data_IF_719015966597
#
_entry.id   IF_719015966597
#
_cell.length_a   1.000
_cell.length_b   1.000
_cell.length_c   1.000
_cell.angle_alpha   90.00
_cell.angle_beta   90.00
_cell.angle_gamma   90.00
#
_symmetry.space_group_name_H-M   'P 1'
#
loop_
_entity.id
_entity.type
_entity.pdbx_description
1 polymer ?
#
# COMPACT_ATOMS: atom_id res chain seq x y z
N UNK A 1 -14.60 -5.70 15.72
CA UNK A 1 -12.67 -5.83 15.39
C UNK A 1 -12.46 -6.83 15.06
N UNK A 2 -13.01 -8.06 16.32
CA UNK A 2 -12.30 -9.77 15.69
C UNK A 2 -13.04 -10.08 14.04
N UNK A 3 -13.87 -9.59 14.14
CA UNK A 3 -14.81 -9.93 12.47
C UNK A 3 -13.96 -9.21 11.43
N UNK A 4 -14.07 -8.07 11.98
CA UNK A 4 -13.33 -6.94 10.23
C UNK A 4 -11.55 -8.06 10.48
N UNK A 5 -11.09 -8.22 11.35
CA UNK A 5 -9.64 -8.63 11.49
C UNK A 5 -9.66 -10.05 10.43
N UNK A 6 -10.67 -11.16 10.79
CA UNK A 6 -10.92 -12.05 10.46
C UNK A 6 -11.60 -12.07 8.50
N UNK A 7 -12.11 -10.83 8.46
CA UNK A 7 -12.61 -10.94 7.16
C UNK A 7 -11.24 -10.32 6.15
N UNK A 8 -10.60 -9.64 6.75
CA UNK A 8 -9.36 -8.71 5.88
C UNK A 8 -8.07 -10.05 5.60
N UNK A 9 -8.47 -11.32 7.13
CA UNK A 9 -7.56 -12.20 7.26
C UNK A 9 -7.73 -13.44 5.88
N UNK A 10 -8.87 -13.39 5.68
CA UNK A 10 -9.68 -14.19 4.75
C UNK A 10 -9.37 -13.89 3.30
N UNK A 11 -9.53 -12.67 3.13
CA UNK A 11 -9.68 -12.08 1.81
C UNK A 11 -7.57 -12.51 1.63
N UNK A 12 -6.95 -11.86 2.32
CA UNK A 12 -5.74 -12.60 2.23
C UNK A 12 -5.81 -13.53 2.00
N UNK A 13 -5.91 -14.58 2.59
CA UNK A 13 -5.67 -16.26 2.17
C UNK A 13 -6.29 -16.64 1.00
N UNK A 14 -7.58 -16.12 0.91
CA UNK A 14 -8.07 -16.52 -0.94
C UNK A 14 -7.36 -15.72 -2.01
N UNK A 15 -6.96 -14.80 -2.07
CA UNK A 15 -5.89 -13.37 -3.01
C UNK A 15 -4.87 -14.43 -3.50
N UNK A 16 -3.99 -14.68 -1.96
CA UNK A 16 -2.88 -15.58 -2.36
C UNK A 16 -2.86 -16.98 -2.93
N UNK A 17 -4.01 -17.71 -2.98
CA UNK A 17 -4.29 -18.70 -3.23
C UNK A 17 -4.25 -19.07 -4.70
N UNK A 18 -4.43 -18.13 -5.41
CA UNK A 18 -5.00 -17.27 -7.40
C UNK A 18 -3.56 -17.13 -7.37
N UNK A 19 -2.66 -17.12 -6.89
CA UNK A 19 -1.70 -17.00 -7.79
C UNK A 19 -1.07 -15.70 -8.47
N UNK A 20 -2.24 -14.59 -8.51
CA UNK A 20 -1.79 -13.83 -9.18
C UNK A 20 -1.71 -12.28 -8.12
N UNK A 21 -1.05 -12.35 -7.23
CA UNK A 21 -0.64 -11.80 -6.01
C UNK A 21 0.74 -11.99 -6.09
N UNK A 22 1.33 -10.74 -6.24
CA UNK A 22 2.92 -10.35 -6.46
C UNK A 22 3.05 -9.44 -4.95
N UNK A 23 4.02 -10.67 -3.83
CA UNK A 23 4.23 -9.51 -2.49
C UNK A 23 5.49 -8.77 -3.12
N UNK A 24 5.40 -7.74 -2.25
CA UNK A 24 6.72 -6.72 -2.33
C UNK A 24 6.46 -5.84 -0.39
N UNK A 25 7.87 -5.89 -0.09
CA UNK A 25 8.84 -5.38 0.60
C UNK A 25 8.62 -4.07 0.57
N UNK A 26 7.96 -2.92 1.85
CA UNK A 26 7.88 -1.99 1.69
C UNK A 26 8.24 -1.13 2.31
N UNK A 27 8.70 0.03 2.75
CA UNK A 27 9.41 0.69 3.46
C UNK A 27 9.54 2.18 3.35
N UNK A 28 9.48 3.15 4.35
CA UNK A 28 9.70 5.00 4.38
C UNK A 28 8.97 5.56 5.12
N UNK A 29 8.39 6.83 4.97
CA UNK A 29 8.00 7.76 6.13
C UNK A 29 6.54 8.04 5.64
N UNK A 30 5.51 7.91 6.91
CA UNK A 30 4.42 7.67 6.99
C UNK A 30 4.17 8.16 8.45
N UNK A 31 3.78 9.49 9.24
CA UNK A 31 3.61 9.60 10.40
C UNK A 31 5.18 8.71 10.91
N UNK A 32 5.65 8.84 10.36
CA UNK A 32 7.22 8.22 11.11
C UNK A 32 7.99 7.37 10.45
N UNK A 33 8.81 6.38 10.56
CA UNK A 33 9.50 5.64 10.12
C UNK A 33 8.64 4.53 9.69
N UNK A 34 8.18 3.88 8.51
CA UNK A 34 7.15 2.83 8.34
C UNK A 34 7.91 1.84 7.27
N UNK A 35 7.53 0.50 7.87
CA UNK A 35 8.31 -1.15 7.08
C UNK A 35 7.16 -2.03 7.19
N UNK A 36 6.76 -3.06 6.17
CA UNK A 36 5.80 -3.88 5.90
C UNK A 36 5.99 -4.45 4.97
N UNK A 37 4.95 -5.45 4.50
CA UNK A 37 4.44 -5.45 2.96
C UNK A 37 3.74 -5.68 2.82
N UNK A 38 3.50 -5.27 1.33
CA UNK A 38 2.07 -5.36 0.57
C UNK A 38 1.91 -6.43 -0.35
N UNK A 39 1.01 -6.58 -1.01
CA UNK A 39 0.37 -7.39 -1.94
C UNK A 39 -0.34 -6.85 -3.44
N UNK A 40 0.11 -6.69 -4.36
CA UNK A 40 -0.50 -6.21 -5.58
C UNK A 40 -0.81 -7.22 -6.53
N UNK A 41 -2.12 -7.02 -7.09
CA UNK A 41 -2.63 -8.01 -7.95
C UNK A 41 -3.15 -7.31 -9.27
N UNK A 42 -3.14 -7.82 -10.45
CA UNK A 42 -3.43 -7.16 -11.68
C UNK A 42 -4.83 -7.59 -11.68
N UNK A 43 -5.77 -7.11 -12.22
CA UNK A 43 -7.58 -7.18 -11.96
C UNK A 43 -8.05 -7.04 -13.35
N UNK A 44 -7.15 -6.02 -14.50
CA UNK A 44 -7.85 -6.01 -15.64
C UNK A 44 -6.43 -4.99 -16.26
N UNK A 45 -5.93 -5.02 -17.95
CA UNK A 45 -5.52 -4.23 -18.39
C UNK A 45 -5.14 -2.63 -17.36
N UNK A 46 -4.16 -2.46 -17.27
CA UNK A 46 -3.69 -0.81 -16.57
C UNK A 46 -4.58 -0.95 -15.23
N UNK A 47 -5.00 -1.77 -14.50
CA UNK A 47 -5.72 -1.86 -13.32
C UNK A 47 -5.18 -3.04 -12.65
N UNK A 48 -4.54 -2.83 -11.15
CA UNK A 48 -4.48 -3.38 -10.25
C UNK A 48 -5.33 -2.69 -8.92
N UNK A 49 -4.97 -4.28 -8.15
CA UNK A 49 -5.67 -3.56 -6.39
C UNK A 49 -4.57 -4.20 -5.24
N UNK A 50 -4.22 -3.26 -4.59
CA UNK A 50 -2.93 -3.47 -3.63
C UNK A 50 -3.49 -3.56 -2.49
N UNK A 51 -3.29 -4.61 -1.64
CA UNK A 51 -3.38 -4.50 0.15
C UNK A 51 -1.97 -4.79 0.45
N UNK A 52 -1.79 -3.79 1.61
CA UNK A 52 -0.95 -4.02 2.69
C UNK A 52 -1.06 -3.79 4.17
N UNK A 53 0.06 -3.91 5.31
CA UNK A 53 0.22 -4.17 5.99
C UNK A 53 1.32 -3.53 6.49
N UNK A 54 1.65 -2.24 7.11
CA UNK A 54 2.90 -1.57 7.94
C UNK A 54 2.96 -1.40 9.42
N UNK A 55 4.43 -1.48 9.77
CA UNK A 55 4.86 -1.09 11.23
C UNK A 55 4.78 0.06 11.20
N UNK A 56 4.85 1.31 12.40
CA UNK A 56 5.20 2.66 11.93
C UNK A 56 5.81 2.28 13.37
N UNK A 57 7.46 3.63 13.45
CA UNK A 57 7.29 4.35 14.89
C UNK A 57 6.82 5.96 14.89
N UNK A 58 5.11 5.96 14.37
CA UNK A 58 4.82 6.78 15.17
C UNK A 58 3.91 6.81 15.20
N UNK A 59 2.42 7.05 15.94
CA UNK A 59 1.79 7.66 17.15
C UNK A 59 0.83 6.49 16.84
N UNK A 60 0.79 5.74 15.63
CA UNK A 60 -0.21 4.43 15.59
C UNK A 60 0.57 3.47 14.79
N UNK A 61 0.81 2.94 15.50
CA UNK A 61 1.93 2.07 14.84
C UNK A 61 2.09 0.64 13.82
N UNK A 62 0.92 0.31 14.31
CA UNK A 62 0.03 -0.51 13.10
C UNK A 62 -0.53 0.06 11.95
N UNK A 63 -0.58 0.01 10.72
CA UNK A 63 -1.28 0.63 9.32
C UNK A 63 -1.72 -0.69 8.40
N UNK A 64 -2.77 -0.48 8.18
CA UNK A 64 -3.33 -1.59 6.74
C UNK A 64 -3.87 -0.37 5.83
N UNK A 65 -4.05 -0.60 4.75
CA UNK A 65 -4.16 -0.01 3.56
C UNK A 65 -4.79 -1.14 2.64
N UNK A 66 -5.97 -0.26 2.10
CA UNK A 66 -6.53 -1.01 0.43
C UNK A 66 -6.63 -0.34 -0.57
N UNK A 67 -6.30 0.05 -1.77
CA UNK A 67 -6.41 0.38 -3.03
C UNK A 67 -6.45 -0.33 -4.27
N UNK A 68 -6.64 0.83 -5.16
CA UNK A 68 -6.69 0.39 -6.75
C UNK A 68 -4.96 1.00 -7.20
N UNK A 69 -4.88 0.45 -8.13
CA UNK A 69 -3.48 1.21 -8.97
C UNK A 69 -3.85 0.85 -10.44
N UNK A 70 -4.05 2.53 -10.73
CA UNK A 70 -4.63 2.70 -12.31
C UNK A 70 -3.38 3.57 -12.99
N UNK A 71 -3.24 2.99 -14.22
CA UNK A 71 -2.30 3.62 -15.01
C UNK A 71 -2.42 4.82 -15.15
N UNK A 72 -1.72 5.52 -15.20
CA UNK A 72 -1.93 6.83 -15.41
C UNK A 72 -1.04 7.42 -17.15
N UNK A 73 0.40 7.11 -17.05
CA UNK A 73 1.22 7.27 -18.45
C UNK A 73 2.65 6.41 -18.08
N UNK A 74 3.63 6.40 -19.37
CA UNK A 74 4.55 5.79 -18.93
C UNK A 74 5.91 7.36 -19.29
N UNK A 75 6.42 7.60 -18.17
CA UNK A 75 7.68 8.05 -18.03
C UNK A 75 8.75 6.94 -18.81
N UNK A 76 9.43 7.47 -20.24
CA UNK A 76 9.88 6.59 -20.74
C UNK A 76 9.44 5.26 -20.80
N UNK A 77 10.33 4.06 -20.04
CA UNK A 77 9.95 2.87 -19.56
C UNK A 77 9.45 2.61 -18.50
N UNK A 78 9.60 3.52 -17.72
CA UNK A 78 9.00 3.40 -16.21
C UNK A 78 7.38 3.74 -16.45
N UNK A 79 6.71 2.77 -15.92
CA UNK A 79 5.29 2.98 -15.81
C UNK A 79 4.80 3.72 -14.44
N UNK A 80 4.08 4.98 -14.78
CA UNK A 80 3.55 6.15 -13.85
C UNK A 80 2.03 5.61 -13.20
N UNK A 81 1.31 5.54 -12.25
CA UNK A 81 0.39 4.85 -11.44
C UNK A 81 -0.43 5.81 -10.39
N UNK A 82 -1.44 6.23 -10.42
CA UNK A 82 -2.42 6.73 -9.73
C UNK A 82 -2.95 5.45 -8.65
N UNK A 83 -2.53 5.84 -7.46
CA UNK A 83 -3.50 5.29 -6.24
C UNK A 83 -4.23 5.91 -5.62
N UNK A 84 -5.31 5.15 -5.60
CA UNK A 84 -6.78 5.21 -4.94
C UNK A 84 -6.99 4.39 -3.94
N UNK A 85 -7.36 4.80 -2.73
CA UNK A 85 -7.30 3.89 -1.73
C UNK A 85 -7.73 4.00 -0.25
N UNK A 86 -7.89 3.46 1.04
CA UNK A 86 -8.76 3.26 1.99
C UNK A 86 -6.90 3.34 2.72
N UNK A 87 -6.97 3.92 4.10
CA UNK A 87 -5.61 3.25 5.35
C UNK A 87 -6.71 3.34 6.12
N UNK A 88 -6.51 2.25 6.98
CA UNK A 88 -6.68 2.40 9.03
C UNK A 88 -5.52 2.57 9.54
N UNK A 89 -5.04 3.10 10.55
CA UNK A 89 -4.07 3.37 11.32
C UNK A 89 -5.07 2.90 12.99
N UNK A 90 -4.19 1.92 13.82
CA UNK A 90 -4.53 1.33 15.12
C UNK A 90 -3.41 0.92 15.73
N UNK A 91 -3.60 0.38 16.73
CA UNK A 91 -2.41 0.53 17.74
C UNK A 91 -1.73 2.10 18.77
N UNK A 92 -1.54 1.99 20.11
CA UNK A 92 -1.38 3.59 20.75
C UNK A 92 -2.79 3.33 20.65
N UNK A 93 -2.52 3.98 22.80
CA UNK A 93 -4.00 4.83 23.14
C UNK A 93 -5.80 4.28 22.77
N UNK A 94 -6.03 2.94 22.26
CA UNK A 94 -6.85 2.83 22.40
C UNK A 94 -7.96 2.99 20.64
N UNK A 95 -7.46 4.13 19.85
CA UNK A 95 -7.55 5.14 18.67
C UNK A 95 -7.33 4.53 17.47
N UNK A 96 -8.62 3.91 16.65
CA UNK A 96 -8.53 3.79 15.41
C UNK A 96 -9.04 4.48 14.28
N UNK A 97 -8.29 5.43 13.82
CA UNK A 97 -8.63 5.98 12.49
C UNK A 97 -8.56 5.27 11.42
N UNK A 98 -9.44 5.83 10.30
CA UNK A 98 -10.03 5.40 9.07
C UNK A 98 -9.92 6.78 8.34
N UNK A 99 -9.34 6.52 6.64
CA UNK A 99 -9.62 8.00 5.79
C UNK A 99 -9.67 7.22 4.43
N UNK A 100 -9.24 8.44 3.58
CA UNK A 100 -8.67 7.96 2.04
C UNK A 100 -7.52 8.47 1.88
N UNK A 101 -6.89 7.37 0.84
CA UNK A 101 -5.74 7.67 0.62
C UNK A 101 -5.48 7.95 -0.71
N UNK A 102 -4.49 8.51 -1.38
CA UNK A 102 -4.31 9.17 -2.82
C UNK A 102 -2.88 9.14 -3.08
N UNK A 103 -2.17 8.51 -3.80
CA UNK A 103 -0.86 8.44 -4.18
C UNK A 103 -0.36 8.74 -5.76
N UNK A 104 0.94 8.58 -5.82
CA UNK A 104 1.47 8.23 -7.48
C UNK A 104 2.83 7.33 -7.24
N UNK A 105 2.67 6.07 -8.30
CA UNK A 105 3.97 5.36 -7.78
C UNK A 105 4.34 4.69 -9.02
N UNK A 106 5.21 5.24 -8.78
CA UNK A 106 6.50 5.05 -10.03
C UNK A 106 7.11 3.44 -10.28
N UNK A 107 6.75 2.98 -10.68
CA UNK A 107 7.13 1.54 -10.98
C UNK A 107 8.65 1.55 -12.00
N UNK A 108 9.77 0.83 -12.17
CA UNK A 108 10.90 0.81 -12.18
C UNK A 108 11.61 1.73 -12.19
N UNK A 109 11.51 2.83 -10.70
CA UNK A 109 12.19 3.53 -10.44
C UNK A 109 13.63 3.29 -10.55
N UNK A 110 14.39 4.39 -11.06
CA UNK A 110 15.92 4.03 -11.52
C UNK A 110 16.47 3.14 -12.64
N UNK A 111 15.54 3.08 -13.28
CA UNK A 111 15.32 1.66 -14.20
C UNK A 111 15.57 0.43 -13.75
N UNK A 112 15.68 0.13 -12.46
CA UNK A 112 15.34 -1.48 -11.75
C UNK A 112 14.22 -1.77 -11.42
N UNK A 113 14.04 -3.04 -12.16
CA UNK A 113 13.13 -4.09 -11.61
C UNK A 113 13.55 -5.01 -10.77
N UNK A 114 13.01 -5.00 -9.23
CA UNK A 114 11.17 -4.87 -9.45
C UNK A 114 11.05 -3.53 -8.21
N UNK A 115 11.76 -2.44 -8.35
CA UNK A 115 11.43 -1.48 -7.31
C UNK A 115 10.30 -0.35 -8.07
N UNK A 116 9.78 -0.01 -7.11
CA UNK A 116 8.84 1.32 -7.18
C UNK A 116 8.83 2.19 -6.15
N UNK A 117 8.56 3.44 -6.46
CA UNK A 117 9.04 4.77 -5.10
C UNK A 117 7.49 4.97 -5.29
N UNK A 118 6.47 5.28 -4.08
CA UNK A 118 5.40 6.05 -3.72
C UNK A 118 5.33 7.30 -3.24
N UNK A 119 4.69 8.37 -3.67
CA UNK A 119 4.19 9.93 -2.66
C UNK A 119 2.87 9.90 -3.07
N UNK A 120 2.58 10.25 -2.05
CA UNK A 120 1.08 10.75 -1.48
C UNK A 120 0.74 10.88 -0.37
N UNK A 121 -0.56 11.09 0.12
CA UNK A 121 -0.85 11.73 1.54
C UNK A 121 -2.82 10.57 1.49
N UNK A 122 -2.81 10.52 3.35
CA UNK A 122 -4.01 9.97 3.40
C UNK A 122 -4.41 11.40 4.63
N UNK A 123 -5.99 10.83 4.71
CA UNK A 123 -6.97 11.82 5.77
C UNK A 123 -7.32 10.76 7.23
N UNK A 124 -6.63 9.82 7.68
CA UNK A 124 -7.17 9.16 8.60
C UNK A 124 -7.27 9.54 10.04
N UNK A 125 -6.24 10.63 10.26
CA UNK A 125 -6.21 11.44 11.56
C UNK A 125 -5.62 12.29 11.29
N UNK A 126 -6.34 13.29 10.57
CA UNK A 126 -5.14 14.85 9.53
C UNK A 126 -5.02 14.25 8.66
N UNK A 127 -3.94 15.60 7.41
CA UNK A 127 -3.37 15.37 6.60
C UNK A 127 -1.94 14.82 6.69
N UNK A 128 -1.72 13.30 6.62
CA UNK A 128 -0.30 12.62 6.45
C UNK A 128 0.22 12.49 5.30
N UNK A 129 1.46 13.27 4.77
CA UNK A 129 2.11 12.76 3.77
C UNK A 129 2.94 11.33 3.24
N UNK A 130 3.03 10.62 2.41
CA UNK A 130 3.41 9.26 2.41
C UNK A 130 4.56 9.12 1.20
N UNK A 131 5.65 8.92 1.59
CA UNK A 131 7.07 8.80 1.10
C UNK A 131 7.36 7.30 1.17
N UNK A 132 7.72 6.47 0.11
CA UNK A 132 7.44 4.61 0.17
C UNK A 132 8.34 4.45 -1.29
N UNK A 133 9.54 3.56 -0.73
CA UNK A 133 9.91 2.39 -1.54
C UNK A 133 9.38 0.86 -1.80
N UNK A 134 9.23 0.51 -2.39
CA UNK A 134 9.35 -0.99 -2.22
C UNK A 134 9.67 -1.85 -3.72
N UNK A 135 9.72 -2.85 -2.85
CA UNK A 135 10.15 -3.84 -3.89
C UNK A 135 9.70 -5.44 -3.77
N UNK A 136 9.61 -6.12 -5.19
CA UNK A 136 8.54 -7.20 -5.30
C UNK A 136 9.51 -8.30 -5.29
N UNK A 137 8.96 -9.37 -3.99
CA UNK A 137 10.13 -10.66 -4.33
C UNK A 137 9.08 -11.91 -5.09
N UNK A 138 10.41 -12.08 -5.47
CA UNK A 138 9.94 -13.45 -6.73
C UNK A 138 10.18 -14.63 -5.73
#
# INVERSE_FOLDING_TARGET
MKKIIIVSCLLLVVSFSAGAMQPEIIGGVRDGMAIGMMADAPVAKNVGIRFGLEGNTGRQPLLLFFGGKFLLTYLGRSPMYFGLGAVGYTGGSGSTSVGPALSVVFNRAFNVNPMFVEFGGDVADGARLLAQVGYKIY
#
